data_IF_501137742454
#
_entry.id   IF_501137742454
#
_cell.length_a   1.000
_cell.length_b   1.000
_cell.length_c   1.000
_cell.angle_alpha   90.00
_cell.angle_beta   90.00
_cell.angle_gamma   90.00
#
_symmetry.space_group_name_H-M   'P 1'
#
loop_
_entity.id
_entity.type
_entity.pdbx_description
1 polymer ?
#
# COMPACT_ATOMS: atom_id res chain seq x y z
N UNK A 1 -17.25 -34.02 -12.62
CA UNK A 1 -17.95 -33.30 -11.64
C UNK A 1 -17.15 -33.93 -10.12
N UNK A 2 -16.09 -32.82 -9.66
CA UNK A 2 -14.91 -32.99 -8.99
C UNK A 2 -15.93 -32.98 -7.48
N UNK A 3 -15.80 -33.78 -6.20
CA UNK A 3 -16.42 -33.23 -5.12
C UNK A 3 -15.18 -32.23 -4.51
N UNK A 4 -15.56 -31.27 -3.70
CA UNK A 4 -14.70 -30.53 -2.88
C UNK A 4 -15.09 -31.10 -2.00
N UNK A 5 -14.08 -31.84 -0.94
CA UNK A 5 -14.79 -32.37 0.16
C UNK A 5 -14.04 -31.27 1.19
N UNK A 6 -14.38 -30.72 1.86
CA UNK A 6 -14.07 -29.51 2.98
C UNK A 6 -13.25 -30.55 4.38
N UNK A 7 -11.96 -30.54 4.70
CA UNK A 7 -11.30 -30.84 5.24
C UNK A 7 -12.23 -30.97 6.84
N UNK A 8 -12.75 -32.25 7.66
CA UNK A 8 -13.18 -31.19 8.53
C UNK A 8 -12.16 -31.02 9.70
N UNK A 9 -12.06 -30.12 10.22
CA UNK A 9 -10.64 -29.50 11.24
C UNK A 9 -11.03 -29.78 12.71
N UNK A 10 -10.35 -30.45 13.45
CA UNK A 10 -10.95 -30.87 14.96
C UNK A 10 -10.75 -29.91 15.61
N UNK A 11 -11.95 -29.76 16.64
CA UNK A 11 -11.99 -28.85 17.35
C UNK A 11 -10.64 -28.00 18.05
N UNK A 12 -9.96 -28.76 18.61
CA UNK A 12 -8.68 -28.99 19.17
C UNK A 12 -7.71 -28.12 18.37
N UNK A 13 -7.47 -27.95 16.85
CA UNK A 13 -6.88 -27.06 16.15
C UNK A 13 -7.32 -25.51 15.91
N UNK A 14 -8.81 -25.36 15.77
CA UNK A 14 -9.80 -24.52 16.29
C UNK A 14 -8.91 -24.00 17.54
N UNK A 15 -8.68 -24.04 18.67
CA UNK A 15 -8.63 -24.11 20.33
C UNK A 15 -7.11 -23.08 19.84
N UNK A 16 -6.18 -24.17 19.92
CA UNK A 16 -4.73 -23.95 19.65
C UNK A 16 -4.91 -22.62 18.30
N UNK A 17 -5.38 -22.34 17.76
CA UNK A 17 -5.42 -20.90 16.59
C UNK A 17 -5.59 -20.00 17.24
N UNK A 18 -6.91 -20.08 17.87
CA UNK A 18 -7.41 -18.97 19.08
C UNK A 18 -6.61 -18.60 20.32
N UNK A 19 -5.92 -19.82 20.90
CA UNK A 19 -5.11 -19.50 21.72
C UNK A 19 -3.88 -18.49 21.93
N UNK A 20 -2.96 -18.98 20.05
CA UNK A 20 -2.01 -19.24 19.82
C UNK A 20 -2.00 -16.89 19.54
N UNK A 21 -3.03 -16.85 18.87
CA UNK A 21 -3.72 -15.35 18.68
C UNK A 21 -3.79 -14.30 19.92
N UNK A 22 -4.80 -15.15 20.59
CA UNK A 22 -5.23 -14.28 21.90
C UNK A 22 -3.85 -13.96 22.68
N UNK A 23 -2.33 -15.00 22.55
CA UNK A 23 -1.49 -14.76 22.88
C UNK A 23 -0.29 -13.69 22.28
N UNK A 24 -0.32 -14.01 20.81
CA UNK A 24 0.12 -13.05 19.75
C UNK A 24 -0.22 -11.44 19.93
N UNK A 25 -1.65 -11.35 20.31
CA UNK A 25 -2.18 -9.90 20.53
C UNK A 25 -1.88 -9.34 21.70
N UNK A 26 -1.94 -10.34 23.05
CA UNK A 26 -1.05 -9.88 24.17
C UNK A 26 0.26 -8.93 24.26
N UNK A 27 1.11 -10.03 23.58
CA UNK A 27 2.49 -9.50 23.32
C UNK A 27 2.70 -8.39 22.21
N UNK A 28 1.60 -8.02 21.32
CA UNK A 28 2.07 -6.89 19.89
C UNK A 28 1.11 -5.68 21.15
N UNK A 29 0.70 -6.51 22.04
CA UNK A 29 0.21 -4.74 23.43
C UNK A 29 0.91 -4.21 23.70
N UNK A 30 1.13 -5.33 24.85
CA UNK A 30 2.82 -4.55 25.35
C UNK A 30 3.91 -4.77 24.45
N UNK A 31 4.22 -4.77 23.61
CA UNK A 31 5.28 -4.59 22.96
C UNK A 31 4.72 -3.27 22.44
N UNK A 32 4.02 -2.45 21.94
CA UNK A 32 2.86 -1.24 21.50
C UNK A 32 3.89 0.01 22.83
N UNK A 33 3.00 -0.64 23.71
CA UNK A 33 3.32 0.25 25.06
C UNK A 33 4.92 0.28 25.52
N UNK A 34 5.51 -0.39 25.44
CA UNK A 34 7.07 -0.68 25.56
C UNK A 34 7.90 0.38 24.41
N UNK A 35 6.97 0.29 22.77
CA UNK A 35 7.81 1.41 22.06
C UNK A 35 7.13 2.83 21.83
N UNK A 36 6.33 2.40 22.79
CA UNK A 36 5.42 4.49 22.97
C UNK A 36 6.57 5.27 23.43
N UNK A 37 7.67 4.64 24.30
CA UNK A 37 8.89 5.49 24.88
C UNK A 37 9.89 4.85 24.23
N UNK A 38 10.13 4.79 22.83
CA UNK A 38 11.27 4.79 22.12
C UNK A 38 11.26 5.84 20.97
N UNK A 39 12.05 6.66 21.14
CA UNK A 39 11.94 8.03 20.15
C UNK A 39 12.65 7.12 18.72
N UNK A 40 11.35 7.32 17.65
CA UNK A 40 11.67 6.42 16.75
C UNK A 40 12.54 7.62 15.90
N UNK A 41 13.84 7.37 16.13
CA UNK A 41 14.97 8.08 15.02
C UNK A 41 15.20 7.94 13.87
N UNK A 42 14.95 8.28 12.63
CA UNK A 42 15.16 8.22 10.92
C UNK A 42 16.28 8.84 10.99
N UNK A 43 17.27 8.13 10.72
CA UNK A 43 18.14 8.91 9.49
C UNK A 43 18.40 9.35 8.70
N UNK A 44 18.55 10.34 8.82
CA UNK A 44 18.20 11.44 7.31
C UNK A 44 19.35 9.95 6.00
N UNK A 45 18.87 10.13 5.25
CA UNK A 45 19.22 9.01 3.81
C UNK A 45 19.84 10.12 3.26
N UNK A 46 21.60 9.69 3.14
CA UNK A 46 22.54 9.95 2.56
C UNK A 46 22.37 9.66 1.06
N UNK A 47 22.25 10.75 0.42
CA UNK A 47 22.10 10.76 -1.43
C UNK A 47 23.49 10.64 -1.95
N UNK A 48 23.85 10.19 -2.95
CA UNK A 48 25.27 9.84 -3.65
C UNK A 48 24.80 10.62 -4.85
N UNK A 49 25.66 11.28 -4.72
CA UNK A 49 25.72 12.57 -6.19
C UNK A 49 26.03 12.08 -7.14
N UNK A 50 25.14 12.28 -8.43
CA UNK A 50 24.71 11.91 -9.96
C UNK A 50 25.90 12.10 -10.63
N UNK A 51 26.37 11.34 -11.37
CA UNK A 51 27.89 11.95 -12.42
C UNK A 51 27.42 12.99 -13.21
N UNK A 52 26.25 13.64 -13.46
CA UNK A 52 25.72 14.47 -14.21
C UNK A 52 25.25 15.91 -13.07
N UNK A 53 26.78 16.64 -13.11
CA UNK A 53 26.64 18.15 -13.04
C UNK A 53 26.35 19.24 -13.91
N UNK A 54 25.34 19.33 -13.76
CA UNK A 54 24.50 20.37 -14.80
C UNK A 54 24.13 21.73 -14.20
N UNK A 55 25.06 23.12 -14.86
CA UNK A 55 24.87 24.50 -14.00
C UNK A 55 23.88 25.32 -14.54
N UNK A 56 22.66 24.52 -14.52
CA UNK A 56 21.15 25.45 -14.85
C UNK A 56 20.67 25.27 -13.85
N UNK A 57 19.89 25.92 -13.33
CA UNK A 57 18.90 26.41 -12.29
C UNK A 57 18.18 25.74 -12.34
N UNK A 58 18.35 25.10 -10.61
CA UNK A 58 17.43 23.90 -10.49
C UNK A 58 15.95 24.37 -10.90
N UNK A 59 14.87 23.39 -11.25
CA UNK A 59 13.65 23.74 -11.43
C UNK A 59 12.89 23.55 -9.66
N UNK A 60 12.11 24.44 -9.15
CA UNK A 60 11.68 24.11 -7.76
C UNK A 60 11.10 23.04 -7.54
N UNK A 61 11.16 22.52 -6.49
CA UNK A 61 10.47 21.32 -5.97
C UNK A 61 9.43 21.19 -5.77
N UNK A 62 8.33 22.29 -6.16
CA UNK A 62 6.71 22.23 -6.19
C UNK A 62 6.30 22.23 -7.97
N UNK A 63 6.99 22.46 -9.14
CA UNK A 63 7.28 22.91 -9.98
C UNK A 63 7.18 21.34 -10.87
N UNK A 64 8.12 20.52 -10.29
CA UNK A 64 8.63 19.03 -10.56
C UNK A 64 7.49 17.96 -9.71
N UNK A 65 7.00 18.58 -8.64
CA UNK A 65 5.41 17.33 -8.10
C UNK A 65 4.50 17.90 -8.53
N UNK A 66 3.96 19.08 -9.17
CA UNK A 66 3.18 19.49 -9.15
C UNK A 66 2.56 19.38 -10.87
N UNK A 67 3.57 19.81 -11.57
CA UNK A 67 3.36 20.14 -13.22
C UNK A 67 4.02 19.63 -14.15
N UNK A 68 3.26 18.00 -14.47
CA UNK A 68 3.60 16.97 -15.07
C UNK A 68 2.27 16.44 -16.10
N UNK A 69 2.60 16.17 -16.96
CA UNK A 69 1.54 16.13 -18.39
C UNK A 69 1.28 14.63 -18.72
N UNK A 70 0.93 13.91 -17.37
CA UNK A 70 0.49 12.58 -17.49
C UNK A 70 -0.90 12.79 -17.91
N UNK A 71 -1.21 12.33 -18.94
CA UNK A 71 -2.28 12.39 -19.81
C UNK A 71 -3.46 11.20 -19.38
N UNK A 72 -3.08 10.25 -18.50
CA UNK A 72 -4.30 8.98 -18.31
C UNK A 72 -4.67 9.69 -16.83
N UNK A 73 -4.72 10.76 -16.06
CA UNK A 73 -5.39 11.76 -15.37
C UNK A 73 -6.44 12.24 -16.02
N UNK A 74 -6.10 13.55 -16.84
CA UNK A 74 -6.70 14.46 -17.49
C UNK A 74 -5.77 15.78 -18.02
N UNK A 75 -6.15 16.35 -18.61
CA UNK A 75 -5.70 17.70 -19.52
C UNK A 75 -4.96 18.42 -18.58
N UNK A 76 -5.60 18.55 -17.40
CA UNK A 76 -4.97 19.81 -16.13
C UNK A 76 -3.77 19.51 -15.54
N UNK A 77 -3.08 20.31 -15.18
CA UNK A 77 -1.97 19.58 -14.57
C UNK A 77 -2.34 19.54 -13.62
N UNK A 78 -3.34 19.64 -12.71
CA UNK A 78 -2.87 19.79 -11.19
C UNK A 78 -3.74 18.40 -10.85
N UNK A 79 -4.43 17.50 -11.80
CA UNK A 79 -4.86 15.92 -11.54
C UNK A 79 -3.85 15.26 -11.02
N UNK A 80 -2.24 14.92 -10.94
CA UNK A 80 -1.68 14.14 -10.39
C UNK A 80 -1.77 13.88 -9.24
N UNK A 81 -2.42 14.66 -8.58
CA UNK A 81 -2.36 14.84 -7.10
C UNK A 81 -3.01 13.73 -6.50
N UNK A 82 -4.10 12.81 -6.97
CA UNK A 82 -4.56 11.73 -6.54
C UNK A 82 -4.32 10.11 -7.52
N UNK A 83 -3.98 9.51 -6.36
CA UNK A 83 -3.51 8.50 -6.81
C UNK A 83 -4.30 7.51 -7.39
N UNK A 84 -4.27 7.11 -8.88
CA UNK A 84 -5.21 6.18 -9.38
C UNK A 84 -4.06 4.90 -9.36
N UNK A 85 -4.64 3.89 -9.85
CA UNK A 85 -3.93 2.95 -10.29
C UNK A 85 -4.59 1.81 -11.47
N UNK A 86 -4.48 1.62 -12.36
CA UNK A 86 -5.02 0.71 -13.66
C UNK A 86 -4.61 -0.66 -13.17
N UNK A 87 -5.73 -1.57 -12.87
CA UNK A 87 -5.16 -3.07 -12.24
C UNK A 87 -5.58 -3.76 -13.78
N UNK A 88 -4.55 -4.56 -14.07
CA UNK A 88 -5.16 -5.59 -15.37
C UNK A 88 -5.34 -6.86 -14.91
N UNK A 89 -6.60 -7.65 -15.31
CA UNK A 89 -7.00 -8.59 -14.74
C UNK A 89 -5.96 -9.28 -14.56
N UNK A 90 -5.98 -10.58 -13.39
CA UNK A 90 -5.14 -11.19 -13.23
C UNK A 90 -4.29 -11.10 -12.34
N UNK A 91 -3.75 -9.71 -12.12
CA UNK A 91 -2.64 -9.12 -11.55
C UNK A 91 -2.81 -8.87 -10.33
N UNK A 92 -2.22 -9.87 -8.86
CA UNK A 92 -2.39 -9.80 -7.55
C UNK A 92 -2.01 -8.39 -7.28
N UNK A 93 -2.91 -7.84 -6.60
CA UNK A 93 -2.59 -6.30 -5.93
C UNK A 93 -3.04 -6.70 -4.33
N UNK A 94 -2.02 -6.10 -3.13
CA UNK A 94 -2.62 -6.02 -1.72
C UNK A 94 -3.23 -5.26 -1.46
N UNK A 95 -3.95 -5.45 -0.09
CA UNK A 95 -5.14 -4.57 -0.02
C UNK A 95 -4.34 -3.38 0.38
N UNK A 96 -5.31 -2.34 -0.45
CA UNK A 96 -4.95 -0.94 -0.25
C UNK A 96 -4.90 -0.25 1.17
N UNK A 97 -4.10 0.03 1.84
CA UNK A 97 -4.40 0.66 2.75
C UNK A 97 -4.15 2.09 3.29
N UNK A 98 -5.11 3.01 3.49
CA UNK A 98 -5.01 4.20 4.29
C UNK A 98 -5.25 4.57 5.35
N UNK A 99 -4.02 5.62 6.21
CA UNK A 99 -4.22 5.65 7.86
C UNK A 99 -5.00 6.16 8.15
N UNK A 100 -5.84 7.13 7.70
CA UNK A 100 -6.77 8.27 7.55
C UNK A 100 -8.37 8.47 7.61
N UNK A 101 -8.50 7.01 6.51
CA UNK A 101 -9.46 6.49 5.45
C UNK A 101 -9.18 7.28 4.15
N UNK A 102 -9.87 7.07 3.04
CA UNK A 102 -9.84 7.15 1.67
C UNK A 102 -11.28 7.47 1.19
N UNK A 103 -11.64 8.03 0.14
CA UNK A 103 -13.05 7.84 -0.74
C UNK A 103 -11.83 7.04 -1.88
N UNK A 104 -12.38 5.85 -2.69
CA UNK A 104 -11.95 5.31 -3.66
C UNK A 104 -13.08 5.15 -4.78
N UNK A 105 -13.31 5.57 -6.02
CA UNK A 105 -13.86 5.43 -7.30
C UNK A 105 -13.18 4.16 -7.61
N UNK A 106 -13.72 2.93 -8.45
CA UNK A 106 -13.16 1.67 -8.79
C UNK A 106 -14.33 1.68 -10.25
N UNK A 107 -13.54 1.59 -11.29
CA UNK A 107 -14.49 0.99 -12.27
C UNK A 107 -13.81 -0.40 -12.73
N UNK A 108 -14.94 -1.28 -13.25
CA UNK A 108 -14.39 -2.45 -13.45
C UNK A 108 -15.16 -2.64 -14.80
N UNK A 109 -14.24 -2.98 -15.86
CA UNK A 109 -14.39 -3.23 -17.10
C UNK A 109 -14.80 -4.93 -17.29
N UNK A 110 -15.76 -5.55 -17.46
CA UNK A 110 -15.72 -7.19 -17.23
C UNK A 110 -16.08 -7.18 -18.79
N UNK A 111 -15.39 -8.50 -19.45
CA UNK A 111 -15.59 -8.38 -20.82
C UNK A 111 -16.36 -9.69 -20.97
N UNK A 112 -17.83 -9.45 -21.52
CA UNK A 112 -18.83 -10.96 -21.83
C UNK A 112 -17.93 -11.32 -22.76
N UNK A 113 -18.11 -12.53 -22.36
CA UNK A 113 -17.60 -13.76 -24.12
C UNK A 113 -19.02 -13.96 -24.08
N UNK A 114 -19.18 -13.55 -25.50
CA UNK A 114 -20.48 -14.31 -26.05
C UNK A 114 -20.43 -15.75 -26.71
#
# INVERSE_FOLDING_TARGET
MSLCRFPQIAAREITLVISRRSFLGAAAATALVIAEGVPASAAALSGKPNHYNVNEKLTPKAAVTTYNNFYEFGVDTADPAHPYACRPPGVFHGPFRSAMGCLLLEIHYIMRRH
#
